data_IF_334774343401
#
_entry.id   IF_334774343401
#
_cell.length_a   1.000
_cell.length_b   1.000
_cell.length_c   1.000
_cell.angle_alpha   90.00
_cell.angle_beta   90.00
_cell.angle_gamma   90.00
#
_symmetry.space_group_name_H-M   'P 1'
#
loop_
_entity.id
_entity.type
_entity.pdbx_description
1 polymer ?
#
# COMPACT_ATOMS: atom_id res chain seq x y z
N UNK A 1 -18.16 -17.36 4.76
CA UNK A 1 -16.81 -17.31 5.59
C UNK A 1 -16.81 -15.63 5.63
N UNK A 2 -16.61 -15.66 6.81
CA UNK A 2 -16.34 -14.04 7.41
C UNK A 2 -15.07 -13.33 7.51
N UNK A 3 -14.02 -14.59 7.46
CA UNK A 3 -13.02 -14.24 7.89
C UNK A 3 -11.53 -14.28 6.96
N UNK A 4 -10.71 -13.78 6.69
CA UNK A 4 -9.75 -13.65 5.69
C UNK A 4 -8.06 -13.31 6.48
N UNK A 5 -7.59 -14.36 6.19
CA UNK A 5 -6.21 -14.04 6.54
C UNK A 5 -4.88 -14.23 6.00
N UNK A 6 -4.34 -12.52 5.35
CA UNK A 6 -3.31 -12.10 5.21
C UNK A 6 -2.10 -11.95 5.53
N UNK A 7 -1.22 -11.81 5.29
CA UNK A 7 0.51 -11.42 5.79
C UNK A 7 1.39 -12.31 5.47
N UNK A 8 2.57 -11.96 6.13
CA UNK A 8 3.72 -12.87 6.51
C UNK A 8 4.38 -12.57 7.88
N UNK A 9 4.94 -13.50 8.28
CA UNK A 9 4.88 -15.23 8.08
C UNK A 9 3.86 -15.55 8.75
N UNK A 10 3.03 -16.66 8.22
CA UNK A 10 2.13 -17.34 8.40
C UNK A 10 3.10 -18.75 9.58
N UNK A 11 2.88 -18.95 10.66
CA UNK A 11 3.44 -19.89 10.96
C UNK A 11 2.38 -21.19 11.17
N UNK A 12 3.14 -22.46 10.71
CA UNK A 12 2.18 -23.52 10.75
C UNK A 12 1.27 -24.06 11.61
N UNK A 13 1.32 -23.24 12.98
CA UNK A 13 0.55 -23.23 14.62
C UNK A 13 -0.68 -22.46 13.50
N UNK A 14 -0.58 -20.91 12.81
CA UNK A 14 -1.57 -20.28 12.59
C UNK A 14 -2.94 -20.44 11.56
N UNK A 15 -1.97 -21.09 10.75
CA UNK A 15 -2.57 -21.93 9.49
C UNK A 15 -3.09 -23.02 9.87
N UNK A 16 -2.89 -24.20 11.07
CA UNK A 16 -3.38 -25.11 11.67
C UNK A 16 -5.15 -24.43 12.36
N UNK A 17 -5.15 -23.21 12.88
CA UNK A 17 -5.66 -22.73 14.07
C UNK A 17 -6.89 -22.17 12.45
N UNK A 18 -6.08 -21.72 11.26
CA UNK A 18 -6.97 -20.99 10.38
C UNK A 18 -7.73 -21.86 9.64
N UNK A 19 -7.48 -23.35 9.01
CA UNK A 19 -7.91 -24.39 8.74
C UNK A 19 -9.16 -24.96 9.57
N UNK A 20 -8.98 -25.11 11.35
CA UNK A 20 -9.99 -25.48 11.95
C UNK A 20 -11.16 -24.63 11.99
N UNK A 21 -10.65 -23.38 11.74
CA UNK A 21 -11.70 -22.44 11.60
C UNK A 21 -12.67 -21.89 10.70
N UNK A 22 -12.20 -22.59 9.90
CA UNK A 22 -12.22 -22.46 8.49
C UNK A 22 -12.16 -20.67 7.77
N UNK A 23 -11.25 -20.80 7.99
CA UNK A 23 -11.16 -19.15 7.53
C UNK A 23 -10.08 -19.12 5.79
N UNK A 24 -10.35 -18.10 5.23
CA UNK A 24 -9.64 -17.51 4.27
C UNK A 24 -8.48 -17.76 4.08
N UNK A 25 -7.49 -18.32 3.61
CA UNK A 25 -6.08 -17.58 3.54
C UNK A 25 -5.38 -17.40 2.09
N UNK A 26 -4.71 -16.17 2.88
CA UNK A 26 -4.06 -15.59 1.10
C UNK A 26 -2.70 -15.68 1.68
N UNK A 27 -2.44 -16.76 0.57
CA UNK A 27 -0.97 -17.68 0.15
C UNK A 27 -0.07 -16.20 -0.02
N UNK A 28 1.03 -15.79 0.67
CA UNK A 28 2.14 -14.95 0.21
C UNK A 28 3.16 -15.29 0.45
N UNK A 29 4.07 -16.61 1.08
CA UNK A 29 5.21 -17.12 0.72
C UNK A 29 5.09 -18.36 0.26
N UNK A 30 6.06 -19.26 -0.32
CA UNK A 30 5.91 -20.64 -0.83
C UNK A 30 5.58 -21.65 0.05
N UNK A 31 5.88 -21.72 1.05
CA UNK A 31 6.59 -22.55 2.42
C UNK A 31 5.19 -22.30 3.41
N UNK A 32 3.85 -20.91 2.89
CA UNK A 32 2.59 -21.74 3.37
C UNK A 32 2.04 -22.67 3.10
N UNK A 33 2.04 -22.99 1.93
CA UNK A 33 0.80 -24.39 0.85
C UNK A 33 1.48 -25.42 2.06
N UNK A 34 2.98 -25.90 1.91
CA UNK A 34 2.80 -27.27 2.77
C UNK A 34 1.98 -27.22 4.07
N UNK A 35 2.11 -26.39 5.07
CA UNK A 35 1.56 -26.17 6.04
C UNK A 35 0.00 -26.11 5.99
N UNK A 36 -0.88 -25.56 4.70
CA UNK A 36 -2.15 -25.38 4.37
C UNK A 36 -2.13 -26.94 4.13
N UNK A 37 -1.69 -27.69 3.18
CA UNK A 37 -1.62 -28.98 2.58
C UNK A 37 -1.91 -29.83 4.08
N UNK A 38 -0.86 -30.00 4.71
CA UNK A 38 -1.02 -30.80 5.73
C UNK A 38 -2.00 -30.68 6.47
N UNK A 39 -2.53 -29.25 6.71
CA UNK A 39 -3.29 -29.03 8.04
C UNK A 39 -4.84 -29.44 7.46
N UNK A 40 -4.98 -29.52 6.57
CA UNK A 40 -6.61 -29.41 5.56
C UNK A 40 -6.52 -31.17 4.98
N UNK A 41 -5.62 -32.17 5.07
CA UNK A 41 -5.25 -33.13 5.09
C UNK A 41 -5.78 -33.88 6.54
N UNK A 42 -4.98 -33.54 7.70
CA UNK A 42 -4.95 -33.92 9.04
C UNK A 42 -6.53 -33.28 9.50
N UNK A 43 -7.32 -32.83 9.11
CA UNK A 43 -8.13 -32.07 9.86
C UNK A 43 -9.82 -32.57 9.00
N UNK A 44 -9.53 -33.27 7.95
CA UNK A 44 -10.40 -33.58 6.59
C UNK A 44 -11.09 -32.24 6.42
N UNK A 45 -10.48 -30.89 5.92
CA UNK A 45 -11.43 -29.95 5.83
C UNK A 45 -10.90 -29.35 4.28
N UNK A 46 -11.99 -28.88 3.32
CA UNK A 46 -11.44 -28.59 2.15
C UNK A 46 -11.35 -27.00 2.92
N UNK A 47 -9.74 -26.04 2.45
CA UNK A 47 -9.39 -25.04 3.09
C UNK A 47 -9.51 -24.17 1.37
N UNK A 48 -10.51 -23.06 1.41
CA UNK A 48 -10.00 -22.24 0.31
C UNK A 48 -9.09 -20.99 0.51
N UNK A 49 -8.14 -21.06 -0.60
CA UNK A 49 -7.12 -20.10 -0.43
C UNK A 49 -7.02 -19.46 -1.83
N UNK A 50 -6.61 -17.93 -1.49
CA UNK A 50 -6.06 -17.04 -2.54
C UNK A 50 -4.56 -16.92 -3.08
N UNK A 51 -4.02 -16.50 -4.19
CA UNK A 51 -2.58 -16.97 -4.59
C UNK A 51 -2.45 -14.61 -4.38
N UNK A 52 -1.27 -14.19 -3.63
CA UNK A 52 -1.14 -12.71 -3.44
C UNK A 52 -0.32 -12.64 -4.89
N UNK A 53 -0.90 -11.64 -5.73
CA UNK A 53 -0.08 -11.08 -6.74
C UNK A 53 0.99 -9.93 -6.40
N UNK A 54 1.77 -9.40 -7.29
CA UNK A 54 2.35 -8.48 -7.03
C UNK A 54 2.98 -8.27 -8.37
N UNK A 55 2.14 -7.26 -9.42
CA UNK A 55 2.47 -6.93 -10.52
C UNK A 55 2.90 -5.57 -10.39
N UNK A 56 3.78 -5.37 -11.55
CA UNK A 56 4.40 -3.68 -12.16
C UNK A 56 3.41 -2.93 -12.45
N UNK A 57 2.90 -1.88 -11.61
CA UNK A 57 2.57 -0.72 -11.85
C UNK A 57 2.93 -0.10 -12.86
N UNK A 58 3.37 0.02 -14.16
CA UNK A 58 4.20 0.46 -14.97
C UNK A 58 4.10 1.50 -15.85
N UNK A 59 2.50 1.56 -15.63
CA UNK A 59 1.89 2.99 -16.50
C UNK A 59 1.54 4.15 -15.67
N UNK A 60 2.23 3.92 -14.44
CA UNK A 60 1.67 5.41 -13.46
C UNK A 60 3.39 5.55 -12.63
N UNK A 61 3.52 6.45 -13.21
CA UNK A 61 5.53 6.43 -12.57
C UNK A 61 5.41 8.25 -11.99
N UNK A 62 4.69 8.26 -11.57
CA UNK A 62 4.51 9.96 -11.08
C UNK A 62 5.54 9.77 -9.46
N UNK A 63 5.77 10.37 -8.71
CA UNK A 63 6.27 10.55 -7.42
C UNK A 63 5.30 9.81 -6.90
N UNK A 64 6.18 9.21 -5.40
CA UNK A 64 5.16 8.46 -4.71
C UNK A 64 4.55 9.41 -3.46
N UNK A 65 3.99 9.27 -3.27
CA UNK A 65 2.98 10.11 -2.12
C UNK A 65 3.56 9.56 -0.61
N UNK A 66 3.98 7.87 -0.41
CA UNK A 66 4.08 7.39 0.84
C UNK A 66 5.64 7.21 1.32
N UNK A 67 6.22 7.20 0.03
CA UNK A 67 7.88 7.58 0.34
C UNK A 67 7.98 8.99 1.09
N UNK A 68 8.80 9.63 2.22
CA UNK A 68 9.53 9.91 2.92
C UNK A 68 10.40 10.17 2.63
N UNK A 69 11.04 9.31 1.97
CA UNK A 69 12.85 9.84 1.10
C UNK A 69 12.67 10.71 -0.14
N UNK A 70 11.98 11.21 -0.93
CA UNK A 70 11.42 12.12 -1.76
C UNK A 70 10.98 12.02 -3.08
N UNK A 71 11.66 12.03 -4.51
CA UNK A 71 10.97 11.90 -5.61
C UNK A 71 10.93 10.91 -5.92
N UNK A 72 10.85 9.25 -5.06
CA UNK A 72 10.98 8.27 -5.50
C UNK A 72 9.62 7.80 -6.62
N UNK A 73 9.89 6.98 -7.78
CA UNK A 73 8.55 7.11 -8.90
C UNK A 73 8.11 6.22 -7.98
N UNK A 74 6.63 6.04 -8.66
CA UNK A 74 5.53 4.76 -8.00
C UNK A 74 6.00 3.68 -8.01
N UNK A 75 5.86 3.64 -9.31
CA UNK A 75 5.86 1.71 -9.28
C UNK A 75 7.35 0.90 -8.63
N UNK A 76 8.53 1.93 -8.67
CA UNK A 76 9.40 1.64 -7.47
C UNK A 76 9.17 1.44 -6.58
N UNK A 77 8.62 2.48 -6.20
CA UNK A 77 8.02 2.21 -4.74
C UNK A 77 7.26 1.65 -4.27
N UNK A 78 6.15 0.91 -5.03
CA UNK A 78 5.17 0.45 -4.89
C UNK A 78 5.62 -1.33 -5.13
N UNK A 79 6.91 -1.86 -5.59
CA UNK A 79 7.46 -2.92 -6.13
C UNK A 79 8.28 -3.42 -4.68
N UNK A 80 8.88 -2.48 -3.92
CA UNK A 80 9.51 -2.65 -2.97
C UNK A 80 8.56 -2.27 -1.73
N UNK A 81 7.70 -1.92 -1.60
CA UNK A 81 6.60 -1.75 -0.60
C UNK A 81 5.78 -3.71 -0.38
N UNK A 82 5.41 -3.95 0.75
CA UNK A 82 4.42 -4.70 0.89
C UNK A 82 4.68 -6.47 -0.05
N UNK A 83 4.38 -7.25 0.52
CA UNK A 83 4.54 -8.54 0.14
C UNK A 83 3.46 -8.98 -0.94
N UNK A 84 3.99 -10.38 -2.07
CA UNK A 84 3.11 -10.67 -2.83
C UNK A 84 4.39 -11.77 -3.58
N UNK A 85 3.89 -12.64 -4.25
CA UNK A 85 4.40 -13.42 -4.93
C UNK A 85 4.65 -13.31 -6.72
N UNK A 86 5.58 -13.32 -6.91
CA UNK A 86 5.88 -13.07 -8.61
C UNK A 86 5.49 -14.06 -9.24
N UNK A 87 5.53 -14.25 -10.72
CA UNK A 87 5.01 -14.84 -11.48
C UNK A 87 5.11 -16.38 -11.64
N UNK A 88 6.10 -16.49 -11.31
CA UNK A 88 6.76 -17.82 -11.53
C UNK A 88 6.12 -18.93 -10.16
N UNK A 89 6.46 -18.27 -9.04
CA UNK A 89 5.64 -18.75 -7.45
C UNK A 89 4.31 -18.94 -7.62
N UNK A 90 3.40 -17.86 -8.31
CA UNK A 90 2.29 -17.84 -8.41
C UNK A 90 1.28 -19.33 -9.36
N UNK A 91 2.09 -19.27 -10.88
CA UNK A 91 2.06 -20.71 -10.95
C UNK A 91 2.04 -21.84 -10.40
N UNK A 92 3.26 -21.86 -9.91
CA UNK A 92 4.03 -22.95 -9.43
C UNK A 92 2.95 -23.50 -8.12
N UNK A 93 2.50 -22.66 -7.34
CA UNK A 93 1.59 -22.78 -5.91
C UNK A 93 0.31 -23.06 -6.33
N UNK A 94 -0.18 -22.73 -7.86
CA UNK A 94 -0.86 -22.63 -8.66
C UNK A 94 -1.70 -23.81 -8.93
N UNK A 95 -0.66 -24.28 -9.81
CA UNK A 95 -0.71 -25.62 -10.47
C UNK A 95 -0.86 -26.94 -9.21
N UNK A 96 0.10 -26.56 -8.33
CA UNK A 96 0.26 -27.61 -7.29
C UNK A 96 -1.13 -27.85 -6.28
N UNK A 97 -2.02 -26.39 -6.50
CA UNK A 97 -3.29 -26.38 -5.79
C UNK A 97 -4.45 -27.13 -6.30
N UNK A 98 -4.06 -26.72 -7.16
CA UNK A 98 -5.35 -27.48 -8.11
C UNK A 98 -5.17 -29.22 -9.26
N UNK A 99 -4.23 -29.64 -8.39
CA UNK A 99 -3.77 -30.85 -8.17
C UNK A 99 -4.44 -31.66 -6.39
N UNK A 100 -4.75 -30.42 -5.61
CA UNK A 100 -5.01 -31.14 -4.65
C UNK A 100 -6.23 -31.53 -3.83
N UNK A 101 -6.89 -32.39 -3.34
CA UNK A 101 -8.43 -32.75 -2.37
C UNK A 101 -8.58 -31.95 -1.81
N UNK A 102 -8.07 -31.34 -0.72
CA UNK A 102 -8.22 -30.78 0.52
C UNK A 102 -8.34 -29.06 0.50
N UNK A 103 -7.22 -28.37 -0.55
CA UNK A 103 -7.63 -27.09 -1.02
C UNK A 103 -7.79 -26.39 -1.88
N UNK A 104 -8.26 -25.28 -2.14
CA UNK A 104 -9.43 -24.80 -3.24
C UNK A 104 -8.29 -23.16 -3.95
N UNK A 105 -8.37 -23.35 -4.76
CA UNK A 105 -7.70 -22.01 -4.99
C UNK A 105 -9.31 -21.31 -6.07
N UNK A 106 -9.75 -20.10 -4.86
CA UNK A 106 -10.56 -19.50 -5.12
C UNK A 106 -10.18 -18.62 -6.26
N UNK A 107 -8.88 -17.87 -6.31
CA UNK A 107 -8.71 -16.92 -7.06
C UNK A 107 -7.60 -15.63 -6.51
N UNK A 108 -7.49 -14.50 -6.87
CA UNK A 108 -6.58 -13.88 -6.51
C UNK A 108 -6.56 -12.77 -5.55
N UNK A 109 -5.64 -12.00 -4.88
CA UNK A 109 -5.31 -10.89 -4.32
C UNK A 109 -3.85 -10.00 -4.53
N UNK A 110 -4.50 -8.49 -4.25
CA UNK A 110 -3.40 -7.82 -4.97
C UNK A 110 -3.62 -6.62 -3.65
N UNK A 111 -2.14 -5.88 -3.09
CA UNK A 111 -2.12 -4.76 -2.28
C UNK A 111 -0.95 -4.07 -2.47
N UNK A 112 -0.78 -3.24 -3.48
CA UNK A 112 0.35 -1.95 -3.43
C UNK A 112 0.03 -0.67 -2.41
N UNK A 113 -1.37 -0.59 -2.11
CA UNK A 113 -1.07 0.37 -1.17
C UNK A 113 -1.05 1.61 -1.98
N UNK A 114 -1.07 3.27 -0.73
CA UNK A 114 -1.54 4.39 -1.76
C UNK A 114 0.01 5.29 -1.83
N UNK A 115 0.40 5.13 -2.76
CA UNK A 115 1.16 5.79 -3.75
C UNK A 115 1.03 6.88 -4.35
N UNK A 116 0.03 6.97 -4.80
CA UNK A 116 -0.57 8.24 -5.03
C UNK A 116 -1.79 8.59 -5.19
N UNK A 117 -2.45 9.60 -4.64
CA UNK A 117 -3.47 10.78 -4.35
C UNK A 117 -4.87 10.39 -5.79
N UNK A 118 -4.29 10.39 -6.60
CA UNK A 118 -4.63 10.72 -8.27
C UNK A 118 -5.71 9.09 -8.56
N UNK A 119 -7.03 9.07 -9.07
CA UNK A 119 -7.87 7.42 -9.02
C UNK A 119 -6.89 7.07 -10.34
N UNK A 120 -6.17 8.03 -11.18
CA UNK A 120 -5.24 7.69 -12.22
C UNK A 120 -4.25 6.44 -11.79
N UNK A 121 -3.76 6.84 -10.42
CA UNK A 121 -3.04 5.72 -10.10
C UNK A 121 -3.32 4.07 -9.49
N UNK A 122 -5.21 4.02 -9.41
CA UNK A 122 -5.60 2.76 -9.01
C UNK A 122 -6.40 2.13 -10.75
N UNK A 123 -6.55 2.92 -11.61
CA UNK A 123 -6.89 2.81 -12.62
C UNK A 123 -5.35 1.75 -12.98
N UNK A 124 -4.52 2.37 -13.02
CA UNK A 124 -3.08 1.25 -12.95
C UNK A 124 -2.76 0.17 -12.40
N UNK A 125 -2.79 0.59 -11.49
CA UNK A 125 -2.97 -1.03 -10.98
C UNK A 125 -4.07 -2.45 -10.80
N UNK A 126 -5.39 -1.63 -11.32
CA UNK A 126 -6.41 -2.55 -12.09
C UNK A 126 -5.73 -2.93 -13.23
N UNK A 127 -4.93 -2.33 -14.44
CA UNK A 127 -4.89 -2.61 -15.61
C UNK A 127 -3.65 -3.98 -15.41
N UNK A 128 -2.61 -3.50 -14.32
CA UNK A 128 -1.91 -4.35 -14.00
C UNK A 128 -2.31 -5.52 -13.64
N UNK A 129 -2.91 -5.35 -12.52
CA UNK A 129 -3.79 -6.88 -12.03
C UNK A 129 -4.31 -7.59 -13.11
N UNK A 130 -5.65 -7.06 -14.09
CA UNK A 130 -6.12 -8.04 -14.70
C UNK A 130 -5.44 -8.39 -15.74
N UNK A 131 -4.11 -7.79 -16.16
CA UNK A 131 -3.33 -8.55 -17.23
C UNK A 131 -2.47 -9.81 -16.33
N UNK A 132 -1.75 -9.24 -15.32
CA UNK A 132 -1.30 -10.63 -14.59
C UNK A 132 -1.95 -12.03 -14.09
N UNK A 133 -3.12 -11.37 -13.89
CA UNK A 133 -3.93 -12.57 -13.43
C UNK A 133 -4.22 -13.37 -14.78
N UNK A 134 -4.47 -12.72 -15.82
CA UNK A 134 -4.84 -12.81 -17.09
C UNK A 134 -3.61 -14.33 -17.60
N UNK A 135 -2.12 -13.36 -17.16
CA UNK A 135 -1.39 -14.69 -17.80
C UNK A 135 -1.08 -15.38 -16.88
N UNK A 136 -1.31 -15.20 -15.60
CA UNK A 136 -1.79 -16.41 -14.61
C UNK A 136 -2.61 -17.13 -14.97
N UNK A 137 -3.87 -17.24 -15.10
CA UNK A 137 -5.08 -17.95 -15.43
C UNK A 137 -4.51 -18.99 -16.67
N UNK A 138 -3.84 -18.42 -17.62
CA UNK A 138 -3.54 -18.60 -18.91
C UNK A 138 -2.59 -19.81 -18.91
N UNK A 139 -1.49 -19.82 -17.81
CA UNK A 139 -0.66 -20.75 -17.21
C UNK A 139 -1.26 -21.81 -16.85
N UNK A 140 -2.70 -21.89 -16.14
CA UNK A 140 -2.96 -22.83 -15.08
C UNK A 140 -3.77 -23.40 -15.95
N UNK A 141 -4.03 -23.58 -17.35
CA UNK A 141 -4.63 -24.38 -18.31
C UNK A 141 -6.61 -23.44 -18.37
N UNK A 142 -6.20 -22.57 -18.24
CA UNK A 142 -7.08 -21.41 -18.43
C UNK A 142 -8.16 -21.10 -17.01
N UNK A 143 -8.03 -21.42 -16.20
CA UNK A 143 -8.08 -21.11 -14.44
C UNK A 143 -9.48 -20.14 -14.71
N UNK A 144 -10.59 -20.31 -13.94
CA UNK A 144 -11.34 -19.07 -13.79
C UNK A 144 -11.86 -18.63 -12.52
N UNK A 145 -11.17 -17.54 -12.13
CA UNK A 145 -11.76 -17.37 -10.85
C UNK A 145 -12.96 -17.02 -10.03
N UNK A 146 -12.75 -17.32 -8.84
CA UNK A 146 -14.42 -17.00 -8.19
C UNK A 146 -14.33 -15.96 -7.81
N UNK A 147 -13.48 -15.50 -7.19
CA UNK A 147 -13.08 -14.33 -6.03
C UNK A 147 -11.48 -13.33 -6.78
N UNK A 148 -11.75 -12.10 -6.59
CA UNK A 148 -10.61 -11.40 -6.54
C UNK A 148 -11.06 -10.29 -5.72
N UNK A 149 -9.69 -9.94 -4.80
CA UNK A 149 -9.68 -8.73 -3.92
C UNK A 149 -8.41 -7.92 -4.68
N UNK A 150 -8.69 -6.59 -4.10
CA UNK A 150 -8.10 -5.19 -4.57
C UNK A 150 -7.29 -4.73 -3.26
N UNK A 151 -7.11 -5.10 -2.51
CA UNK A 151 -6.68 -5.41 -1.46
C UNK A 151 -7.44 -3.64 -0.73
N UNK A 152 -6.56 -3.07 -0.17
CA UNK A 152 -7.11 -1.76 0.39
C UNK A 152 -6.03 -0.28 -0.34
N UNK A 153 -6.04 0.58 1.24
CA UNK A 153 -5.19 1.79 0.90
C UNK A 153 -6.12 3.46 0.66
N UNK A 154 -7.24 3.10 0.38
CA UNK A 154 -7.98 3.98 0.11
C UNK A 154 -8.23 5.06 0.98
N UNK A 155 -7.83 6.22 0.55
CA UNK A 155 -7.65 7.84 1.27
C UNK A 155 -9.02 8.32 1.80
N UNK A 156 -9.03 8.33 3.24
CA UNK A 156 -9.83 9.28 3.99
C UNK A 156 -9.62 11.21 3.29
N UNK A 157 -10.95 11.30 3.30
CA UNK A 157 -11.23 12.81 2.87
C UNK A 157 -9.82 14.16 3.29
N UNK A 158 -9.53 13.50 4.61
CA UNK A 158 -8.54 14.34 5.79
C UNK A 158 -7.48 13.98 5.71
N UNK A 159 -7.16 12.58 5.13
CA UNK A 159 -5.07 12.18 4.73
C UNK A 159 -4.32 13.19 4.23
N UNK A 160 -4.71 13.77 3.30
CA UNK A 160 -3.39 14.83 2.81
C UNK A 160 -3.32 15.74 3.88
N UNK A 161 -4.36 15.81 4.88
CA UNK A 161 -3.86 17.29 6.09
C UNK A 161 -3.11 16.84 6.58
N UNK A 162 -2.68 15.72 6.97
CA UNK A 162 -1.76 15.08 7.89
C UNK A 162 -0.56 14.21 6.84
N UNK A 163 -0.23 14.58 6.47
CA UNK A 163 1.13 14.48 4.75
C UNK A 163 1.95 15.06 5.45
N UNK A 164 2.65 14.14 5.64
CA UNK A 164 4.33 14.48 6.74
C UNK A 164 5.30 14.64 5.67
N UNK A 165 5.24 14.19 4.08
CA UNK A 165 5.93 15.16 2.99
C UNK A 165 5.54 15.98 2.73
N UNK A 166 6.57 16.99 2.89
CA UNK A 166 6.72 18.02 1.58
C UNK A 166 7.72 17.96 0.82
N UNK A 167 7.47 17.68 -0.69
CA UNK A 167 8.30 17.21 -2.01
C UNK A 167 9.17 18.08 -2.14
N UNK A 168 8.99 19.12 -1.15
CA UNK A 168 9.92 20.23 -1.62
C UNK A 168 10.52 20.72 -0.81
N UNK A 169 10.85 20.17 0.99
CA UNK A 169 11.76 20.12 1.44
C UNK A 169 13.45 19.66 0.73
N UNK A 170 13.42 18.57 0.03
CA UNK A 170 14.37 18.21 -0.26
C UNK A 170 15.55 19.21 -0.77
N UNK A 171 15.21 19.82 -1.80
CA UNK A 171 15.53 21.07 -2.89
C UNK A 171 15.97 22.34 -1.88
N UNK A 172 15.00 22.41 -0.72
CA UNK A 172 14.95 23.67 0.04
C UNK A 172 16.13 23.70 0.69
N UNK A 173 16.07 22.11 1.61
CA UNK A 173 17.17 21.84 2.59
C UNK A 173 18.60 21.53 1.60
N UNK A 174 18.92 21.40 0.64
CA UNK A 174 20.02 21.03 -0.51
C UNK A 174 20.56 22.48 -0.52
N UNK A 175 19.47 23.61 -0.69
CA UNK A 175 19.69 24.79 -1.34
C UNK A 175 20.41 25.48 0.25
N UNK A 176 19.47 25.86 1.36
CA UNK A 176 19.87 25.60 2.71
C UNK A 176 21.51 25.23 2.98
N UNK A 177 21.57 23.33 2.85
CA UNK A 177 23.19 23.15 2.99
C UNK A 177 24.42 24.00 2.63
N UNK A 178 23.72 23.85 1.24
CA UNK A 178 24.54 24.61 0.22
C UNK A 178 25.04 26.05 0.78
N UNK A 179 23.56 26.67 0.81
CA UNK A 179 24.03 28.48 1.38
C UNK A 179 24.70 28.45 2.80
N UNK A 180 24.72 27.57 3.49
CA UNK A 180 25.06 27.39 5.16
C UNK A 180 26.28 26.99 4.75
N UNK A 181 27.35 26.01 3.91
CA UNK A 181 28.46 25.76 3.55
C UNK A 181 29.88 27.30 3.26
N UNK A 182 28.98 27.52 1.92
CA UNK A 182 29.35 28.75 1.51
C UNK A 182 29.68 29.90 2.16
N UNK A 183 28.73 30.07 3.07
CA UNK A 183 28.75 31.34 4.52
C UNK A 183 29.45 31.03 5.54
N UNK A 184 30.38 30.17 5.59
CA UNK A 184 31.08 29.31 6.85
C UNK A 184 32.53 30.29 7.06
N UNK A 185 32.62 30.80 5.73
CA UNK A 185 34.08 31.96 6.00
C UNK A 185 33.57 33.27 6.50
N UNK A 186 32.89 33.56 6.22
CA UNK A 186 32.23 34.69 6.60
C UNK A 186 31.96 35.23 8.80
N UNK A 187 31.98 33.72 9.40
CA UNK A 187 32.11 33.91 10.50
C UNK A 187 30.43 33.40 10.98
N UNK A 188 30.70 32.49 12.01
CA UNK A 188 29.28 32.02 12.87
C UNK A 188 28.00 33.28 12.87
N UNK A 189 28.66 34.42 13.77
CA UNK A 189 27.22 35.18 13.40
C UNK A 189 26.70 35.71 11.93
N UNK A 190 27.52 36.33 11.39
CA UNK A 190 27.24 36.32 9.96
C UNK A 190 26.25 35.69 9.67
N UNK A 191 26.75 34.06 8.98
CA UNK A 191 26.30 32.83 8.72
C UNK A 191 24.85 32.77 9.21
N UNK A 192 24.27 32.76 10.46
CA UNK A 192 23.32 32.54 11.04
C UNK A 192 21.79 33.81 11.24
N UNK A 193 22.60 34.87 10.70
CA UNK A 193 21.79 35.90 10.83
C UNK A 193 21.19 36.06 9.28
N UNK A 194 22.03 35.52 8.08
CA UNK A 194 21.54 34.85 6.68
C UNK A 194 20.73 33.64 7.12
N UNK A 195 20.89 32.89 7.37
CA UNK A 195 20.34 31.71 7.68
C UNK A 195 19.12 31.71 8.72
N UNK A 196 19.01 32.37 9.70
CA UNK A 196 17.73 32.62 10.01
C UNK A 196 16.57 33.53 9.13
N UNK A 197 17.11 34.05 8.07
CA UNK A 197 16.24 34.44 7.11
C UNK A 197 16.00 33.80 6.22
N UNK A 198 17.02 32.76 5.67
CA UNK A 198 15.85 31.89 4.88
C UNK A 198 15.48 30.83 5.37
N UNK A 199 16.08 30.67 6.57
CA UNK A 199 14.24 29.53 7.32
C UNK A 199 13.26 30.07 7.40
N UNK A 200 13.27 31.45 7.97
CA UNK A 200 11.76 32.12 7.56
C UNK A 200 11.09 31.65 6.20
N UNK A 201 11.69 31.83 4.97
CA UNK A 201 10.76 31.55 3.97
C UNK A 201 10.92 29.81 3.59
N UNK A 202 11.09 29.23 4.20
CA UNK A 202 10.69 27.95 4.42
C UNK A 202 9.35 27.58 4.79
N UNK A 203 8.04 27.77 4.24
CA UNK A 203 6.75 27.53 5.21
C UNK A 203 6.20 26.08 4.22
N UNK A 204 6.52 25.00 5.31
CA UNK A 204 5.91 23.88 4.71
C UNK A 204 4.49 24.03 5.12
N UNK A 205 3.52 23.72 3.93
CA UNK A 205 2.12 23.65 4.14
C UNK A 205 1.68 22.26 4.06
N UNK A 206 0.70 21.76 4.79
CA UNK A 206 0.23 20.31 4.93
C UNK A 206 -0.45 20.64 3.17
N UNK A 207 -0.96 19.64 2.19
CA UNK A 207 -1.85 19.17 1.43
C UNK A 207 -3.31 19.53 1.68
N UNK A 208 -3.57 20.81 1.39
CA UNK A 208 -5.35 21.37 1.56
C UNK A 208 -6.02 20.29 0.51
N UNK A 209 -5.76 19.69 -0.35
CA UNK A 209 -6.70 19.21 -1.69
C UNK A 209 -7.29 17.55 -0.96
N UNK A 210 -8.03 17.72 -0.51
CA UNK A 210 -8.85 16.23 -0.05
C UNK A 210 -8.46 15.12 -1.02
N UNK A 211 -8.67 13.95 -0.42
CA UNK A 211 -8.44 12.61 -1.47
C UNK A 211 -10.29 12.24 -2.36
N UNK A 212 -9.68 11.71 -3.02
CA UNK A 212 -10.99 10.96 -3.96
C UNK A 212 -12.06 10.82 -2.55
N UNK A 213 -13.37 10.37 -3.22
CA UNK A 213 -14.29 10.23 -2.45
C UNK A 213 -14.10 8.39 -2.85
N UNK A 214 -14.87 7.65 -1.92
CA UNK A 214 -14.89 6.31 -1.70
C UNK A 214 -15.95 5.86 -3.49
N UNK A 215 -16.45 6.51 -3.71
CA UNK A 215 -17.14 6.36 -4.92
C UNK A 215 -16.25 6.90 -5.73
N UNK A 216 -15.75 7.84 -6.36
CA UNK A 216 -14.80 7.93 -7.14
C UNK A 216 -13.87 6.89 -7.48
N UNK A 217 -13.33 6.28 -6.14
CA UNK A 217 -12.63 5.22 -6.07
C UNK A 217 -13.12 3.77 -6.53
N UNK A 218 -14.28 3.85 -6.46
CA UNK A 218 -15.16 2.39 -6.76
C UNK A 218 -15.14 2.72 -8.02
N UNK A 219 -15.64 3.75 -8.90
CA UNK A 219 -16.07 3.90 -10.13
C UNK A 219 -14.40 3.71 -10.47
N UNK A 220 -13.31 4.26 -10.26
CA UNK A 220 -12.41 4.01 -11.37
C UNK A 220 -11.52 2.68 -11.19
N UNK A 221 -11.95 1.79 -9.79
CA UNK A 221 -11.48 0.51 -9.81
C UNK A 221 -12.43 -0.31 -10.67
N UNK A 222 -13.81 -0.09 -10.41
CA UNK A 222 -14.68 -1.22 -11.21
C UNK A 222 -14.86 -1.10 -12.32
N UNK A 223 -14.66 0.15 -12.82
CA UNK A 223 -14.49 0.28 -14.34
C UNK A 223 -13.72 0.01 -15.11
N UNK A 224 -12.89 0.18 -14.75
CA UNK A 224 -11.28 -0.36 -15.28
C UNK A 224 -11.51 -2.05 -15.20
N UNK A 225 -11.64 -2.75 -14.14
CA UNK A 225 -11.63 -4.11 -13.84
C UNK A 225 -12.68 -4.56 -14.95
N UNK A 226 -13.59 -4.17 -15.04
CA UNK A 226 -15.13 -4.26 -15.59
C UNK A 226 -14.26 -4.54 -17.56
N UNK A 227 -13.54 -3.56 -17.83
CA UNK A 227 -12.88 -3.22 -19.25
C UNK A 227 -12.05 -4.18 -19.13
N UNK A 228 -10.89 -4.37 -18.13
CA UNK A 228 -9.51 -4.91 -18.51
C UNK A 228 -9.59 -6.50 -18.18
N UNK A 229 -10.73 -7.11 -17.49
CA UNK A 229 -10.83 -8.56 -17.12
C UNK A 229 -11.03 -9.87 -17.97
N UNK A 230 -12.08 -8.83 -18.85
CA UNK A 230 -12.58 -9.64 -20.28
C UNK A 230 -11.30 -9.48 -21.47
N UNK A 231 -10.75 -8.88 -21.44
CA UNK A 231 -9.46 -8.53 -22.23
C UNK A 231 -8.61 -9.44 -22.11
N UNK A 232 -8.03 -9.96 -20.93
CA UNK A 232 -7.41 -10.88 -20.50
C UNK A 232 -8.14 -12.25 -20.12
N UNK A 233 -8.82 -12.42 -20.93
CA UNK A 233 -9.69 -13.87 -21.00
C UNK A 233 -10.26 -14.39 -19.81
N UNK A 234 -10.84 -13.50 -18.12
CA UNK A 234 -11.58 -13.68 -17.53
C UNK A 234 -12.64 -13.05 -17.08
N UNK A 235 -13.98 -13.80 -16.86
CA UNK A 235 -15.19 -13.62 -16.94
C UNK A 235 -15.56 -13.15 -15.72
N UNK A 236 -16.46 -12.16 -16.14
CA UNK A 236 -16.56 -10.88 -14.91
C UNK A 236 -18.36 -11.34 -14.71
N UNK A 237 -18.97 -12.29 -14.66
CA UNK A 237 -19.82 -13.10 -14.57
C UNK A 237 -19.53 -14.03 -13.31
N UNK A 238 -20.82 -13.24 -12.11
CA UNK A 238 -21.09 -14.24 -10.79
C UNK A 238 -19.22 -13.85 -10.10
N UNK A 239 -18.57 -12.77 -10.79
CA UNK A 239 -16.96 -12.98 -9.84
C UNK A 239 -17.16 -11.81 -9.15
N UNK A 240 -16.89 -12.40 -7.58
CA UNK A 240 -16.61 -11.97 -6.49
C UNK A 240 -15.63 -10.65 -6.56
N UNK A 241 -15.79 -9.40 -6.00
CA UNK A 241 -14.87 -8.76 -6.09
C UNK A 241 -14.98 -8.08 -4.59
N UNK A 242 -13.75 -8.28 -3.63
CA UNK A 242 -13.75 -7.70 -2.39
C UNK A 242 -12.38 -6.90 -2.17
N UNK A 243 -12.68 -5.71 -0.87
CA UNK A 243 -11.98 -4.82 -0.37
C UNK A 243 -11.47 -4.57 0.70
N UNK A 244 -10.08 -4.60 1.07
CA UNK A 244 -10.06 -4.31 2.32
C UNK A 244 -9.52 -3.10 2.90
N UNK A 245 -10.56 -2.34 3.12
CA UNK A 245 -10.79 -0.72 3.75
C UNK A 245 -9.80 -0.80 5.42
N UNK A 246 -9.35 -0.18 5.29
CA UNK A 246 -8.69 -0.06 7.08
C UNK A 246 -9.12 1.47 7.32
N UNK A 247 -7.87 2.09 7.28
CA UNK A 247 -7.54 3.81 6.98
C UNK A 247 -9.13 4.50 6.56
N UNK A 248 -9.36 4.12 5.78
CA UNK A 248 -11.03 4.19 4.84
C UNK A 248 -11.78 4.44 5.68
N UNK A 249 -11.93 3.95 7.15
CA UNK A 249 -13.58 3.52 7.98
C UNK A 249 -13.21 3.94 9.09
N UNK A 250 -11.66 4.06 9.76
CA UNK A 250 -11.69 4.25 10.72
C UNK A 250 -10.83 5.63 11.13
N UNK A 251 -10.10 6.32 9.72
CA UNK A 251 -9.13 7.22 9.96
C UNK A 251 -10.16 8.55 10.19
N UNK A 252 -11.02 8.81 10.23
CA UNK A 252 -12.03 9.71 10.52
C UNK A 252 -12.59 9.35 12.21
N UNK A 253 -12.98 8.39 12.47
CA UNK A 253 -13.53 8.11 13.90
C UNK A 253 -12.84 8.76 14.87
N UNK A 254 -11.75 9.22 15.01
CA UNK A 254 -10.93 9.49 16.32
C UNK A 254 -10.16 11.07 16.15
N UNK A 255 -10.19 12.09 16.89
CA UNK A 255 -8.50 12.78 16.72
C UNK A 255 -8.41 12.34 18.37
N UNK A 256 -6.97 13.11 18.11
CA UNK A 256 -6.13 12.27 19.50
C UNK A 256 -6.11 14.37 20.33
N UNK A 257 -6.50 14.74 20.98
CA UNK A 257 -6.37 15.89 21.72
C UNK A 257 -5.43 15.19 23.12
N UNK A 258 -4.57 16.46 22.71
CA UNK A 258 -3.40 16.67 23.76
C UNK A 258 -3.29 17.99 24.69
N UNK A 259 -3.11 17.99 25.82
CA UNK A 259 -1.99 19.52 26.51
C UNK A 259 -0.86 19.77 26.45
N UNK A 260 -0.97 21.57 25.84
CA UNK A 260 -0.15 22.07 25.43
C UNK A 260 0.86 21.99 27.24
N UNK A 261 2.28 21.54 27.43
CA UNK A 261 2.37 21.62 28.93
C UNK A 261 3.37 22.73 28.84
N UNK A 262 4.03 23.45 27.64
CA UNK A 262 5.05 23.68 27.69
C UNK A 262 5.34 24.73 26.47
N UNK A 263 6.08 26.03 26.15
CA UNK A 263 6.41 26.43 25.16
C UNK A 263 7.68 27.38 25.33
N UNK A 264 8.55 26.49 24.58
CA UNK A 264 9.97 27.09 24.76
C UNK A 264 10.20 27.63 23.65
N UNK A 265 10.31 29.12 23.87
CA UNK A 265 10.85 30.12 22.44
C UNK A 265 12.09 30.29 22.04
N UNK A 266 13.03 29.84 21.33
CA UNK A 266 14.24 30.36 21.47
C UNK A 266 14.13 31.65 20.12
N UNK A 267 14.65 32.24 20.61
CA UNK A 267 14.83 34.08 19.79
C UNK A 267 16.12 33.52 18.85
N UNK A 268 17.49 33.11 19.08
CA UNK A 268 18.89 33.47 18.32
C UNK A 268 19.28 31.69 18.97
N UNK A 269 20.01 31.36 18.07
CA UNK A 269 20.42 32.52 16.46
C UNK A 269 19.31 32.30 15.23
N UNK A 270 18.38 31.15 15.69
CA UNK A 270 17.40 31.05 14.59
C UNK A 270 16.01 31.01 15.19
N UNK A 271 15.33 31.47 14.77
CA UNK A 271 14.22 31.56 15.62
C UNK A 271 13.09 30.17 15.56
N UNK A 272 12.79 29.49 16.86
CA UNK A 272 12.36 28.41 16.94
C UNK A 272 11.26 27.96 17.90
N UNK A 273 9.67 28.04 17.78
CA UNK A 273 8.90 27.53 19.01
C UNK A 273 8.98 26.00 18.96
N UNK A 274 9.21 25.77 20.00
CA UNK A 274 8.99 23.92 20.82
C UNK A 274 7.67 24.13 21.74
N UNK A 275 7.06 23.73 20.84
CA UNK A 275 5.48 23.33 21.76
C UNK A 275 5.63 21.72 21.89
N UNK A 276 5.74 21.82 23.44
CA UNK A 276 5.51 20.70 24.44
C UNK A 276 4.19 20.01 24.67
N UNK A 277 4.24 18.81 24.10
CA UNK A 277 2.72 18.48 24.47
C UNK A 277 2.69 17.09 25.34
N UNK A 278 1.13 16.70 26.04
CA UNK A 278 1.51 15.55 26.89
C UNK A 278 1.22 14.14 26.96
N UNK A 279 1.89 13.86 25.49
CA UNK A 279 2.22 13.01 25.16
C UNK A 279 3.52 11.87 24.14
#
# INVERSE_FOLDING_TARGET
QLISVNGVPKDEQHINRCVRQGVRITIDSLEELDYIEKAASELGRTTQVRLRLKPPVSDFIDHSDFSAEGLVPTDIAAMVYKGGLVFEDVVALGSRILDMENVELVGFHEHHGRHHRSTRYWEAQMKAFAKEMGKVCQALGGYQPQEIDIGGGFAIPRDPFNAVTDYTEPVQLAALYSASKALNLLGSQNRYKVLSRLIDTLETRPNQTPAPTIEAYAEACTRTLREELPKNGIETKDLMLQIEPGRSMHGDAGIHLTTVQNIKRIREPIRWNLIIVDT
#
